data_IF_011318164231
#
_entry.id   IF_011318164231
#
_cell.length_a   1.000
_cell.length_b   1.000
_cell.length_c   1.000
_cell.angle_alpha   90.00
_cell.angle_beta   90.00
_cell.angle_gamma   90.00
#
_symmetry.space_group_name_H-M   'P 1'
#
loop_
_entity.id
_entity.type
_entity.pdbx_description
1 polymer ?
#
# COMPACT_ATOMS: atom_id res chain seq x y z
N UNK A 1 -15.02 -8.96 30.19
CA UNK A 1 -15.89 -7.61 30.99
C UNK A 1 -16.78 -7.35 29.65
N UNK A 2 -17.93 -7.37 30.09
CA UNK A 2 -19.24 -7.01 28.95
C UNK A 2 -19.82 -5.93 28.82
N UNK A 3 -20.18 -5.21 27.23
CA UNK A 3 -20.88 -4.32 27.29
C UNK A 3 -22.05 -4.44 26.63
N UNK A 4 -23.30 -4.08 27.57
CA UNK A 4 -24.48 -4.65 27.65
C UNK A 4 -25.68 -3.57 26.06
N UNK A 5 -26.53 -4.49 25.75
CA UNK A 5 -27.24 -3.98 24.77
C UNK A 5 -27.89 -2.62 25.19
N UNK A 6 -28.03 -2.51 26.92
CA UNK A 6 -28.67 -1.28 27.20
C UNK A 6 -27.93 0.17 27.15
N UNK A 7 -26.23 0.19 26.97
CA UNK A 7 -25.38 1.02 26.87
C UNK A 7 -25.05 1.18 25.85
N UNK A 8 -25.47 0.16 24.57
CA UNK A 8 -25.02 0.28 23.12
C UNK A 8 -26.16 1.05 22.92
N UNK A 9 -27.63 0.97 22.98
CA UNK A 9 -28.61 1.86 22.60
C UNK A 9 -28.15 3.33 23.07
N UNK A 10 -27.81 3.70 24.46
CA UNK A 10 -27.47 4.94 24.90
C UNK A 10 -26.74 5.38 24.15
N UNK A 11 -25.45 5.00 23.38
CA UNK A 11 -24.08 5.61 22.93
C UNK A 11 -24.60 6.59 21.74
N UNK A 12 -25.90 6.02 20.73
CA UNK A 12 -26.46 6.46 19.67
C UNK A 12 -25.41 6.00 18.65
N UNK A 13 -25.16 7.11 17.77
CA UNK A 13 -24.76 6.81 16.70
C UNK A 13 -23.05 7.02 16.35
N UNK A 14 -22.74 6.65 17.85
CA UNK A 14 -21.20 6.51 18.03
C UNK A 14 -20.61 5.23 17.30
N UNK A 15 -19.09 5.80 16.72
CA UNK A 15 -18.43 4.31 16.26
C UNK A 15 -18.55 3.06 17.36
N UNK A 16 -18.63 1.94 17.03
CA UNK A 16 -18.26 0.97 17.87
C UNK A 16 -16.65 0.67 18.74
N UNK A 17 -15.44 1.04 17.58
CA UNK A 17 -14.71 1.90 18.50
C UNK A 17 -14.32 2.57 19.27
N UNK A 18 -15.17 3.89 19.23
CA UNK A 18 -15.25 5.00 20.11
C UNK A 18 -15.85 4.80 21.68
N UNK A 19 -16.65 3.79 21.06
CA UNK A 19 -17.45 3.16 22.38
C UNK A 19 -16.62 2.21 23.15
N UNK A 20 -15.76 1.41 22.51
CA UNK A 20 -15.21 0.84 23.22
C UNK A 20 -13.93 1.62 23.76
N UNK A 21 -13.40 2.29 23.19
CA UNK A 21 -12.38 3.41 23.80
C UNK A 21 -12.57 4.11 24.83
N UNK A 22 -14.08 4.56 25.18
CA UNK A 22 -14.42 5.33 25.89
C UNK A 22 -14.87 4.30 27.03
N UNK A 23 -14.57 3.08 27.49
CA UNK A 23 -15.12 2.03 28.46
C UNK A 23 -14.11 1.30 28.82
N UNK A 24 -13.32 0.76 27.56
CA UNK A 24 -12.11 0.08 28.53
C UNK A 24 -10.91 0.69 28.51
N UNK A 25 -10.25 1.26 29.39
CA UNK A 25 -9.30 1.81 29.65
C UNK A 25 -8.28 0.62 28.98
N UNK A 26 -7.39 1.75 28.10
CA UNK A 26 -6.26 1.23 27.66
C UNK A 26 -6.30 1.05 26.10
N UNK A 27 -7.74 0.62 25.63
CA UNK A 27 -8.14 0.13 24.50
C UNK A 27 -7.55 1.71 23.49
N UNK A 28 -7.03 1.24 22.53
CA UNK A 28 -6.76 2.22 21.72
C UNK A 28 -5.73 0.93 20.09
N UNK A 29 -5.40 2.22 19.25
CA UNK A 29 -4.75 1.57 17.72
C UNK A 29 -3.34 1.85 18.41
N UNK A 30 -2.44 0.66 18.22
CA UNK A 30 -0.94 0.51 18.57
C UNK A 30 -0.61 0.27 17.52
N UNK A 31 1.15 0.59 17.40
CA UNK A 31 1.85 0.29 16.58
C UNK A 31 2.78 -1.17 16.85
N UNK A 32 2.55 -2.36 16.32
CA UNK A 32 3.22 -3.65 16.68
C UNK A 32 4.72 -3.60 16.13
N UNK A 33 5.81 -3.98 16.57
CA UNK A 33 6.95 -4.22 15.75
C UNK A 33 6.93 -5.83 16.04
N UNK A 34 7.60 -6.11 14.70
CA UNK A 34 8.48 -7.21 14.67
C UNK A 34 9.70 -7.31 15.51
N UNK A 35 9.80 -8.99 16.43
CA UNK A 35 10.88 -9.29 17.10
C UNK A 35 11.31 -10.06 16.67
N UNK A 36 12.76 -9.85 16.23
CA UNK A 36 13.44 -10.50 15.62
C UNK A 36 14.96 -11.22 16.21
N UNK A 37 15.33 -11.84 16.19
CA UNK A 37 16.59 -12.63 17.09
C UNK A 37 18.23 -11.99 16.51
N UNK A 38 17.65 -11.44 14.90
CA UNK A 38 19.26 -11.24 14.43
C UNK A 38 19.10 -9.28 13.60
N UNK A 39 17.64 -9.35 13.73
CA UNK A 39 17.87 -7.56 13.22
C UNK A 39 17.37 -6.81 14.17
N UNK A 40 17.86 -5.26 13.98
CA UNK A 40 17.23 -4.51 14.94
C UNK A 40 15.29 -4.00 14.78
N UNK A 41 14.91 -4.01 15.98
CA UNK A 41 13.34 -3.86 16.02
C UNK A 41 13.03 -3.24 15.12
N UNK A 42 12.02 -3.82 13.68
CA UNK A 42 11.43 -3.32 12.62
C UNK A 42 10.16 -3.02 12.87
N UNK A 43 9.70 -2.02 12.51
CA UNK A 43 8.28 -1.46 12.40
C UNK A 43 7.68 -2.34 11.10
N UNK A 44 6.02 -2.78 11.53
CA UNK A 44 5.26 -3.73 10.83
C UNK A 44 4.82 -2.13 9.53
N UNK A 45 5.07 -2.21 8.28
CA UNK A 45 4.55 -1.67 7.52
C UNK A 45 2.68 -1.08 7.96
N UNK A 46 2.17 -2.34 7.85
CA UNK A 46 0.79 -2.99 8.10
C UNK A 46 0.77 -3.04 9.51
N UNK A 47 1.62 -2.86 10.60
CA UNK A 47 1.62 -3.04 12.25
C UNK A 47 0.70 -1.91 13.26
N UNK A 48 -0.31 -2.13 12.41
CA UNK A 48 -1.45 -1.11 13.44
C UNK A 48 -2.27 -2.10 14.11
N UNK A 49 -2.69 -2.71 15.40
CA UNK A 49 -3.30 -3.43 15.79
C UNK A 49 -3.93 -3.15 16.84
N UNK A 50 -5.10 -3.46 16.86
CA UNK A 50 -5.88 -2.79 18.29
C UNK A 50 -5.07 -3.40 19.67
N UNK A 51 -5.12 -3.02 20.56
CA UNK A 51 -4.58 -3.08 21.85
C UNK A 51 -5.27 -2.48 23.21
N UNK A 52 -5.16 -3.88 24.35
CA UNK A 52 -6.26 -3.06 25.45
C UNK A 52 -4.76 -3.01 26.52
N UNK A 53 -4.37 -1.73 26.69
CA UNK A 53 -3.15 -1.83 27.54
C UNK A 53 -1.98 -2.01 26.85
N UNK A 54 -1.27 -3.15 27.28
CA UNK A 54 0.05 -3.77 26.54
C UNK A 54 0.08 -5.02 25.92
N UNK A 55 -1.90 -5.40 26.04
CA UNK A 55 -2.26 -6.71 25.25
C UNK A 55 -2.72 -6.65 23.88
N UNK A 56 -1.74 -7.33 22.98
CA UNK A 56 -2.23 -7.05 21.30
C UNK A 56 -4.23 -8.24 21.44
N UNK A 57 -4.65 -7.44 21.02
CA UNK A 57 -5.86 -8.05 20.62
C UNK A 57 -6.06 -8.93 19.47
N UNK A 58 -5.85 -10.34 19.39
CA UNK A 58 -5.99 -11.51 18.96
C UNK A 58 -6.59 -11.69 17.31
N UNK A 59 -7.72 -11.21 17.18
CA UNK A 59 -8.59 -11.30 17.06
C UNK A 59 -10.41 -10.70 17.32
N UNK A 60 -11.09 -10.38 16.48
CA UNK A 60 -12.28 -10.06 16.80
C UNK A 60 -13.58 -10.99 16.47
N UNK A 61 -14.27 -11.53 16.90
CA UNK A 61 -14.98 -12.63 16.75
C UNK A 61 -16.24 -11.65 15.77
N UNK A 62 -17.52 -12.18 14.92
CA UNK A 62 -18.38 -11.19 15.27
C UNK A 62 -19.54 -12.49 14.75
N UNK A 63 -20.07 -12.46 15.53
CA UNK A 63 -21.58 -13.75 15.12
C UNK A 63 -21.00 -15.36 14.99
N UNK A 64 -19.38 -15.24 15.47
CA UNK A 64 -18.94 -16.69 15.57
C UNK A 64 -18.07 -16.67 14.28
N UNK A 65 -18.10 -15.41 13.38
CA UNK A 65 -16.90 -15.48 12.47
C UNK A 65 -15.92 -14.92 12.70
N UNK A 66 -14.61 -15.14 12.71
CA UNK A 66 -13.27 -15.01 12.76
C UNK A 66 -12.89 -13.01 11.65
N UNK A 67 -12.43 -12.51 12.01
CA UNK A 67 -11.54 -11.25 11.17
C UNK A 67 -10.84 -11.58 10.38
N UNK A 68 -10.28 -12.97 10.69
CA UNK A 68 -8.79 -13.31 10.43
C UNK A 68 -9.30 -14.30 8.84
N UNK A 69 -10.66 -14.75 8.90
CA UNK A 69 -11.31 -15.23 7.82
C UNK A 69 -11.17 -14.60 6.75
N UNK A 70 -11.10 -13.30 6.63
CA UNK A 70 -11.64 -12.42 5.33
C UNK A 70 -10.75 -11.35 5.08
N UNK A 71 -9.30 -12.08 5.25
CA UNK A 71 -8.25 -11.63 4.73
C UNK A 71 -7.88 -11.80 3.51
N UNK A 72 -7.35 -10.34 2.74
CA UNK A 72 -7.56 -10.97 1.06
C UNK A 72 -6.53 -11.41 0.46
N UNK A 73 -5.00 -11.30 1.70
CA UNK A 73 -3.91 -12.29 1.05
C UNK A 73 -3.98 -13.40 1.40
N UNK A 74 -3.83 -13.87 0.60
CA UNK A 74 -3.58 -15.61 0.77
C UNK A 74 -2.49 -16.27 1.60
N UNK A 75 -2.02 -15.56 2.35
CA UNK A 75 -1.19 -15.82 3.64
C UNK A 75 -2.04 -16.75 4.40
N UNK A 76 -1.31 -17.74 5.07
CA UNK A 76 -1.83 -18.36 6.35
C UNK A 76 -2.05 -17.72 7.68
N UNK A 77 -3.39 -17.98 8.12
CA UNK A 77 -4.16 -16.60 9.10
C UNK A 77 -3.49 -16.62 10.60
N UNK A 78 -2.22 -17.09 10.85
CA UNK A 78 -1.24 -17.81 11.89
C UNK A 78 -0.36 -16.64 11.70
N UNK A 79 0.35 -16.40 10.58
CA UNK A 79 1.55 -15.35 10.47
C UNK A 79 1.41 -13.84 9.90
N UNK A 80 -0.07 -13.55 9.87
CA UNK A 80 -0.19 -12.05 9.54
C UNK A 80 -1.86 -11.96 9.57
N UNK A 81 -2.55 -11.85 11.02
CA UNK A 81 -3.46 -11.85 11.17
C UNK A 81 -3.96 -10.30 10.89
N UNK A 82 -4.59 -9.97 9.92
CA UNK A 82 -4.38 -8.88 9.22
C UNK A 82 -5.49 -7.52 10.29
N UNK A 83 -4.70 -6.54 11.01
CA UNK A 83 -4.80 -6.40 12.07
C UNK A 83 -5.72 -5.17 11.63
N UNK A 84 -5.58 -4.33 10.22
CA UNK A 84 -6.14 -3.80 9.56
C UNK A 84 -7.97 -4.20 9.47
N UNK A 85 -8.19 -5.62 9.05
CA UNK A 85 -9.42 -5.72 8.74
C UNK A 85 -10.70 -5.30 9.91
N UNK A 86 -9.93 -5.87 11.41
CA UNK A 86 -10.59 -5.72 12.27
C UNK A 86 -10.49 -4.09 12.97
N UNK A 87 -9.60 -3.36 12.78
CA UNK A 87 -9.55 -1.73 13.09
C UNK A 87 -10.66 -1.18 12.09
N UNK A 88 -11.08 -1.75 10.56
CA UNK A 88 -11.73 -1.09 10.03
C UNK A 88 -12.98 -1.38 10.15
N UNK A 89 -13.56 -2.73 10.52
CA UNK A 89 -14.95 -2.95 10.86
C UNK A 89 -15.55 -2.18 12.67
N UNK A 90 -14.37 -2.07 13.11
CA UNK A 90 -14.43 -1.23 14.77
C UNK A 90 -14.69 0.41 14.62
N UNK A 91 -13.99 0.89 13.15
CA UNK A 91 -13.99 2.24 12.96
C UNK A 91 -15.80 2.51 12.29
N UNK A 92 -16.03 1.07 11.15
CA UNK A 92 -16.83 1.32 10.34
C UNK A 92 -18.52 0.72 10.60
N UNK A 93 -18.14 -0.03 12.19
CA UNK A 93 -19.66 -0.61 12.53
C UNK A 93 -19.85 0.81 13.65
N UNK A 94 -21.56 0.78 13.79
CA UNK A 94 -21.92 2.07 14.40
C UNK A 94 -22.48 0.87 15.47
N UNK A 95 -22.22 1.16 16.77
CA UNK A 95 -22.69 1.00 18.24
C UNK A 95 -24.28 0.29 18.45
N UNK A 96 -25.23 0.88 17.19
CA UNK A 96 -26.47 0.56 17.38
C UNK A 96 -27.02 -0.66 16.83
N UNK A 97 -25.97 -1.17 15.94
CA UNK A 97 -25.81 -2.40 15.32
C UNK A 97 -25.60 -3.33 16.16
N UNK A 98 -25.29 -3.05 17.39
CA UNK A 98 -24.70 -4.34 17.91
C UNK A 98 -25.22 -4.32 19.10
N UNK A 99 -25.71 -5.95 19.36
CA UNK A 99 -26.33 -6.47 20.58
C UNK A 99 -25.41 -6.14 21.66
N UNK A 100 -23.76 -7.03 21.43
CA UNK A 100 -23.34 -7.20 23.01
C UNK A 100 -22.06 -7.52 22.64
N UNK A 101 -20.96 -6.53 22.99
CA UNK A 101 -19.30 -7.02 23.19
C UNK A 101 -18.53 -7.48 24.33
N UNK A 102 -18.38 -8.73 23.78
CA UNK A 102 -17.90 -9.12 25.22
C UNK A 102 -15.92 -9.24 24.94
N UNK A 103 -15.50 -9.31 25.87
CA UNK A 103 -13.82 -8.97 26.14
C UNK A 103 -13.38 -10.50 26.58
N UNK A 104 -12.86 -11.54 25.48
CA UNK A 104 -12.50 -12.91 25.81
C UNK A 104 -10.66 -12.77 26.49
N UNK A 105 -10.99 -13.14 27.86
CA UNK A 105 -9.27 -13.30 28.36
C UNK A 105 -9.27 -14.96 28.41
N UNK A 106 -7.71 -15.15 27.51
CA UNK A 106 -7.17 -16.52 27.72
C UNK A 106 -5.56 -16.63 27.13
N UNK A 107 -4.86 -17.51 26.71
CA UNK A 107 -3.59 -16.64 26.28
C UNK A 107 -3.26 -15.95 25.39
N UNK A 108 -4.53 -15.87 24.55
CA UNK A 108 -4.78 -14.56 23.76
C UNK A 108 -5.66 -13.44 23.86
N UNK A 109 -6.06 -12.20 24.00
CA UNK A 109 -6.84 -11.54 24.12
C UNK A 109 -7.81 -11.56 22.67
N UNK A 110 -9.28 -11.84 23.07
CA UNK A 110 -9.98 -11.62 21.60
C UNK A 110 -11.37 -10.78 21.70
N UNK A 111 -12.01 -10.27 20.78
CA UNK A 111 -13.25 -9.91 21.03
C UNK A 111 -14.27 -10.70 20.20
N UNK A 112 -15.44 -10.81 21.13
CA UNK A 112 -16.07 -10.86 20.23
C UNK A 112 -17.71 -10.11 20.32
N UNK A 113 -18.45 -9.85 19.12
CA UNK A 113 -19.17 -8.90 18.75
C UNK A 113 -20.55 -9.80 18.14
N UNK A 114 -21.16 -9.47 18.80
CA UNK A 114 -22.29 -10.02 18.68
C UNK A 114 -23.73 -9.09 17.75
N UNK A 115 -24.20 -8.86 16.78
CA UNK A 115 -24.53 -7.79 15.98
C UNK A 115 -26.09 -8.32 16.01
N UNK A 116 -26.95 -7.15 16.40
CA UNK A 116 -28.78 -7.32 15.60
C UNK A 116 -28.83 -8.08 14.54
N UNK A 117 -28.04 -7.89 13.26
CA UNK A 117 -28.53 -8.49 12.00
C UNK A 117 -28.08 -9.86 11.73
N UNK A 118 -27.55 -10.51 13.15
CA UNK A 118 -26.60 -11.66 12.78
C UNK A 118 -26.33 -12.25 11.55
N UNK A 119 -25.66 -11.54 11.05
CA UNK A 119 -25.01 -11.94 9.20
C UNK A 119 -23.01 -11.63 9.21
N UNK A 120 -22.70 -11.58 10.53
CA UNK A 120 -21.54 -11.20 10.73
C UNK A 120 -20.81 -10.15 9.74
N UNK A 121 -19.74 -10.46 9.38
CA UNK A 121 -18.83 -9.05 8.79
C UNK A 121 -19.65 -8.82 7.71
N UNK A 122 -20.65 -9.15 6.93
CA UNK A 122 -21.40 -8.81 6.12
C UNK A 122 -22.56 -7.97 6.19
N UNK A 123 -22.87 -7.29 7.15
CA UNK A 123 -23.54 -6.31 7.67
C UNK A 123 -23.90 -5.14 6.47
N UNK A 124 -24.91 -4.81 5.90
CA UNK A 124 -25.30 -3.84 5.18
C UNK A 124 -25.06 -2.81 5.82
N UNK A 125 -23.67 -1.79 5.20
CA UNK A 125 -23.76 -0.76 5.81
C UNK A 125 -25.39 -0.10 6.12
N UNK A 126 -25.67 0.65 6.96
CA UNK A 126 -27.00 1.66 7.42
C UNK A 126 -27.06 2.41 6.47
N UNK A 127 -27.93 2.60 5.60
CA UNK A 127 -28.36 3.43 4.28
C UNK A 127 -28.27 5.08 4.79
N UNK A 128 -27.52 5.26 5.75
CA UNK A 128 -27.53 6.78 5.96
C UNK A 128 -25.79 6.71 6.30
N UNK A 129 -24.24 5.77 6.16
CA UNK A 129 -23.52 5.67 6.19
C UNK A 129 -23.03 4.58 5.28
N UNK A 130 -21.59 5.54 4.47
CA UNK A 130 -20.80 5.39 3.33
C UNK A 130 -19.92 5.05 3.59
N UNK A 131 -19.07 3.97 3.52
CA UNK A 131 -17.94 3.48 4.10
C UNK A 131 -16.86 3.88 2.54
N UNK A 132 -16.75 5.47 2.57
CA UNK A 132 -15.75 6.03 1.29
C UNK A 132 -14.48 5.57 1.96
N UNK A 133 -13.89 4.98 0.57
CA UNK A 133 -12.18 5.41 0.89
C UNK A 133 -11.83 6.00 -0.37
N UNK A 134 -11.42 7.42 -0.15
CA UNK A 134 -10.79 7.97 -1.48
C UNK A 134 -9.45 7.31 -2.16
N UNK A 135 -9.35 7.54 -3.21
CA UNK A 135 -8.01 7.33 -4.00
C UNK A 135 -7.04 8.18 -2.91
N UNK A 136 -6.19 7.77 -2.44
CA UNK A 136 -5.04 8.26 -2.23
C UNK A 136 -4.36 9.58 -3.44
N UNK A 137 -4.29 10.88 -2.70
CA UNK A 137 -3.48 11.44 -3.51
C UNK A 137 -2.37 11.43 -3.58
N UNK A 138 -1.87 10.87 -5.10
CA UNK A 138 -0.47 10.39 -4.76
C UNK A 138 0.27 11.59 -6.22
N UNK A 139 1.31 12.34 -5.47
CA UNK A 139 2.02 13.21 -6.41
C UNK A 139 2.12 12.15 -7.88
N UNK A 140 2.66 12.55 -9.13
CA UNK A 140 2.73 11.96 -10.20
C UNK A 140 4.17 11.51 -9.89
N UNK A 141 4.93 10.62 -10.04
CA UNK A 141 6.07 9.91 -9.42
C UNK A 141 6.58 9.87 -10.62
N UNK A 142 7.57 10.83 -11.19
CA UNK A 142 8.75 10.84 -12.41
C UNK A 142 9.37 9.37 -12.39
N UNK A 143 9.12 8.53 -13.82
CA UNK A 143 10.04 7.36 -13.80
C UNK A 143 11.35 7.56 -13.77
N UNK A 144 11.68 6.62 -13.31
CA UNK A 144 13.30 6.68 -12.98
C UNK A 144 14.61 6.83 -13.99
N UNK A 145 15.31 7.44 -14.26
CA UNK A 145 16.13 7.96 -15.11
C UNK A 145 17.54 7.16 -14.13
N UNK A 146 18.19 6.16 -15.04
CA UNK A 146 19.59 5.38 -14.53
C UNK A 146 20.63 6.61 -14.32
N UNK A 147 21.09 6.81 -13.28
CA UNK A 147 22.85 7.12 -13.67
C UNK A 147 23.78 6.24 -14.01
N UNK A 148 24.42 6.97 -15.03
CA UNK A 148 25.00 6.11 -15.42
C UNK A 148 26.64 5.98 -15.23
N UNK A 149 27.10 7.52 -14.28
CA UNK A 149 27.89 7.43 -14.34
C UNK A 149 28.74 7.15 -12.85
N UNK A 150 27.99 5.84 -12.71
CA UNK A 150 28.53 5.12 -11.25
C UNK A 150 29.68 4.45 -11.50
N UNK A 151 30.65 4.25 -10.73
CA UNK A 151 31.54 3.04 -11.29
C UNK A 151 30.74 1.54 -10.35
N UNK A 152 29.60 1.12 -10.58
CA UNK A 152 29.19 0.10 -9.97
C UNK A 152 28.80 -0.91 -10.83
N UNK A 153 29.95 -1.85 -10.14
CA UNK A 153 30.15 -3.28 -11.34
C UNK A 153 29.05 -4.54 -10.70
N UNK A 154 27.97 -3.91 -10.41
CA UNK A 154 26.75 -5.02 -10.05
C UNK A 154 26.29 -5.18 -11.45
N UNK A 155 25.52 -6.36 -11.75
CA UNK A 155 25.16 -6.57 -12.42
C UNK A 155 24.09 -6.12 -12.96
N UNK A 156 23.57 -5.45 -13.97
CA UNK A 156 22.22 -3.99 -13.98
C UNK A 156 21.40 -5.42 -15.09
N UNK A 157 19.88 -5.65 -13.88
CA UNK A 157 19.34 -6.52 -14.55
C UNK A 157 18.52 -5.68 -15.87
N UNK A 158 18.23 -6.46 -17.28
CA UNK A 158 17.95 -5.79 -18.37
C UNK A 158 16.59 -5.00 -17.89
N UNK A 159 16.60 -3.41 -18.39
CA UNK A 159 15.71 -2.39 -18.37
C UNK A 159 15.18 -2.40 -19.82
N UNK A 160 13.28 -2.74 -20.26
CA UNK A 160 13.16 -2.63 -21.43
C UNK A 160 13.00 -0.98 -21.55
N UNK A 161 13.06 -0.16 -20.81
CA UNK A 161 13.50 1.16 -20.65
C UNK A 161 14.33 1.85 -20.83
N UNK A 162 15.02 2.54 -21.69
CA UNK A 162 16.82 2.56 -20.88
C UNK A 162 16.79 4.01 -21.00
N UNK A 163 15.48 4.85 -20.79
CA UNK A 163 15.68 6.54 -20.75
C UNK A 163 14.42 6.85 -20.92
N UNK A 164 14.17 7.37 -20.05
CA UNK A 164 13.08 8.29 -19.86
C UNK A 164 13.21 10.02 -19.50
N UNK A 165 12.60 10.87 -20.41
CA UNK A 165 12.79 12.18 -20.23
C UNK A 165 10.92 13.11 -20.25
N UNK A 166 10.22 13.43 -19.40
CA UNK A 166 9.15 13.63 -19.60
C UNK A 166 9.12 15.23 -19.69
N UNK A 167 9.92 15.68 -19.42
CA UNK A 167 9.71 17.63 -20.15
C UNK A 167 11.24 18.14 -21.00
N UNK A 168 10.58 17.34 -22.39
CA UNK A 168 11.24 18.04 -23.34
C UNK A 168 10.69 19.01 -23.86
N UNK A 169 11.44 20.24 -24.25
CA UNK A 169 11.40 21.37 -24.36
C UNK A 169 11.77 21.64 -25.87
N UNK A 170 10.90 21.78 -26.90
CA UNK A 170 11.80 21.88 -28.35
C UNK A 170 12.12 23.69 -28.64
N UNK A 171 12.86 23.41 -29.51
CA UNK A 171 12.98 24.69 -30.01
C UNK A 171 11.85 25.90 -30.86
N UNK A 172 11.98 27.37 -31.19
CA UNK A 172 10.99 27.44 -32.09
C UNK A 172 11.20 26.91 -33.83
N UNK A 173 11.90 26.57 -33.91
CA UNK A 173 11.25 25.60 -34.91
C UNK A 173 11.30 24.17 -34.91
N UNK A 174 10.94 23.21 -33.45
CA UNK A 174 10.45 21.86 -33.54
C UNK A 174 11.54 21.17 -32.87
N UNK A 175 12.23 21.24 -33.20
CA UNK A 175 13.80 20.56 -32.91
C UNK A 175 14.53 20.15 -31.06
N UNK A 176 14.91 19.57 -30.78
CA UNK A 176 15.35 19.24 -29.46
C UNK A 176 16.57 18.08 -29.73
N UNK A 177 17.32 17.99 -28.75
CA UNK A 177 18.58 17.33 -28.96
C UNK A 177 18.62 16.50 -27.77
N UNK A 178 18.40 15.08 -27.79
CA UNK A 178 18.75 14.26 -26.89
C UNK A 178 19.57 13.36 -26.81
N UNK A 179 20.30 13.03 -25.80
CA UNK A 179 21.33 11.81 -25.57
C UNK A 179 20.66 10.32 -24.24
N UNK A 180 21.31 9.22 -24.73
CA UNK A 180 20.68 8.46 -23.91
C UNK A 180 22.28 7.21 -24.17
N UNK A 181 21.89 6.46 -23.07
CA UNK A 181 22.82 5.08 -23.10
C UNK A 181 22.19 3.84 -24.22
N UNK A 182 22.48 3.43 -24.74
CA UNK A 182 22.50 2.21 -25.01
C UNK A 182 23.10 0.84 -24.08
N UNK A 183 22.27 -0.30 -24.23
CA UNK A 183 22.75 -1.37 -23.61
C UNK A 183 23.74 -2.22 -24.20
N UNK A 184 24.48 -2.82 -23.63
CA UNK A 184 26.05 -3.55 -23.92
C UNK A 184 25.89 -4.18 -25.16
N UNK A 185 24.79 -4.65 -25.46
CA UNK A 185 24.45 -5.44 -26.55
C UNK A 185 23.73 -4.46 -28.19
N UNK A 186 24.53 -4.82 -29.45
CA UNK A 186 23.69 -4.28 -30.17
C UNK A 186 22.19 -4.52 -30.55
N UNK A 187 21.48 -3.63 -30.78
CA UNK A 187 19.88 -4.01 -30.90
C UNK A 187 19.16 -2.58 -31.45
N UNK A 188 18.01 -3.20 -31.66
CA UNK A 188 16.69 -2.31 -32.17
C UNK A 188 16.53 -1.52 -30.94
N UNK A 189 16.23 -0.62 -31.20
CA UNK A 189 15.51 0.32 -29.96
C UNK A 189 14.38 0.63 -30.15
N UNK A 190 13.13 1.03 -29.80
CA UNK A 190 12.07 1.96 -30.11
C UNK A 190 12.32 3.27 -29.71
N UNK A 191 12.01 4.18 -29.91
CA UNK A 191 11.90 5.75 -29.97
C UNK A 191 10.27 6.42 -29.81
N UNK A 192 9.91 6.38 -28.62
CA UNK A 192 7.86 6.94 -28.25
C UNK A 192 8.31 8.62 -27.88
N UNK A 193 7.68 9.09 -28.56
CA UNK A 193 7.81 10.84 -28.40
C UNK A 193 5.93 11.25 -28.62
N UNK A 194 5.96 11.34 -26.82
CA UNK A 194 4.29 11.75 -26.89
C UNK A 194 4.80 13.07 -26.13
N UNK A 195 3.43 13.90 -26.69
CA UNK A 195 3.33 15.91 -26.09
C UNK A 195 1.92 16.23 -26.53
N UNK A 196 2.05 17.77 -26.36
CA UNK A 196 1.03 18.58 -26.59
C UNK A 196 1.58 19.45 -27.75
N UNK A 197 1.02 20.38 -28.23
CA UNK A 197 1.81 22.27 -29.10
C UNK A 197 1.07 23.42 -27.53
N UNK A 198 1.23 24.34 -27.90
CA UNK A 198 0.76 25.36 -26.66
C UNK A 198 -0.52 25.81 -27.80
N UNK A 199 -1.50 25.29 -28.45
CA UNK A 199 -2.63 25.35 -28.90
C UNK A 199 -3.71 24.17 -28.44
N UNK A 200 -2.47 23.36 -27.49
CA UNK A 200 -3.38 22.18 -26.90
C UNK A 200 -3.54 20.59 -28.00
N UNK A 201 -3.29 20.79 -29.35
CA UNK A 201 -2.78 19.88 -30.62
C UNK A 201 -1.96 18.69 -29.51
N UNK A 202 -2.45 17.45 -29.37
CA UNK A 202 -1.88 16.16 -28.92
C UNK A 202 -1.19 15.13 -30.04
N UNK A 203 0.36 15.14 -29.75
CA UNK A 203 0.91 14.37 -31.18
C UNK A 203 1.81 13.14 -30.33
N UNK A 204 1.76 12.04 -31.33
CA UNK A 204 2.15 10.75 -30.41
C UNK A 204 3.44 10.29 -31.84
N UNK A 205 4.47 10.32 -31.99
CA UNK A 205 5.15 9.00 -32.69
C UNK A 205 5.90 8.21 -31.97
N UNK A 206 6.23 7.04 -32.98
CA UNK A 206 7.05 6.19 -32.86
C UNK A 206 7.74 5.42 -33.75
N UNK A 207 9.12 5.72 -33.58
CA UNK A 207 10.36 5.38 -34.37
C UNK A 207 11.11 4.01 -33.33
N UNK A 208 12.15 3.86 -34.80
CA UNK A 208 13.22 2.87 -34.56
C UNK A 208 14.15 3.33 -34.88
N UNK A 209 15.53 3.09 -34.18
CA UNK A 209 16.93 3.17 -34.49
C UNK A 209 17.74 1.88 -33.93
N UNK A 210 18.31 1.48 -34.70
CA UNK A 210 19.96 0.12 -34.61
C UNK A 210 20.73 0.91 -34.33
N UNK A 211 21.00 0.26 -33.13
CA UNK A 211 22.47 0.35 -32.60
C UNK A 211 23.37 -0.57 -33.25
N UNK A 212 24.27 -0.72 -34.02
CA UNK A 212 25.32 -1.58 -34.43
C UNK A 212 26.39 -1.88 -33.23
N UNK A 213 27.08 -3.42 -33.70
CA UNK A 213 28.13 -3.24 -33.12
C UNK A 213 29.24 -1.77 -33.09
N UNK A 214 29.72 -1.24 -32.38
CA UNK A 214 30.54 -0.55 -31.98
C UNK A 214 31.75 -1.39 -32.28
N UNK A 215 32.80 -0.88 -33.81
CA UNK A 215 34.18 -1.24 -33.60
C UNK A 215 35.15 -0.85 -32.21
N UNK A 216 35.84 -1.92 -31.78
CA UNK A 216 36.92 -1.92 -30.58
C UNK A 216 37.60 -0.49 -30.74
N UNK A 217 37.15 0.42 -30.29
CA UNK A 217 38.41 1.92 -29.87
C UNK A 217 39.51 1.04 -30.26
N UNK A 218 40.48 1.11 -31.44
CA UNK A 218 41.38 0.81 -31.14
C UNK A 218 42.26 1.04 -30.79
N UNK A 219 43.56 0.84 -29.62
CA UNK A 219 44.13 1.46 -28.48
C UNK A 219 45.03 1.57 -29.89
N UNK A 220 45.45 3.18 -30.37
CA UNK A 220 46.46 3.44 -31.14
C UNK A 220 47.59 3.40 -29.98
N UNK A 221 48.26 2.15 -30.07
CA UNK A 221 49.86 2.48 -29.03
C UNK A 221 50.54 3.00 -30.13
N UNK A 222 50.28 4.45 -30.41
CA UNK A 222 51.53 5.24 -30.81
C UNK A 222 53.17 4.94 -30.05
N UNK A 223 53.61 3.96 -30.52
CA UNK A 223 55.23 3.90 -30.27
C UNK A 223 56.20 4.82 -31.06
N UNK A 224 56.56 5.47 -30.12
CA UNK A 224 58.29 5.16 -30.18
C UNK A 224 58.58 5.53 -28.95
#
# INVERSE_FOLDING_TARGET
MEITEKQLIEAGKTTLYDLVARRINGFHVGNTFKESMFTKVAYHPDGQALVVGINMVADIIVDGQATSLFSANNEPPYDNPNPQAAIDFMKSMSADNVKSVKLGEGTKLFIVVTTRGGHGFFTKSSYNIVAYRPIPYCMPKQFYRPKYDVKNTAPTVPRPTVHWEPNVITDSTGKTNLSFYAADKPGTYTVIVEGTDMQGNFGRHVGKIVIGATAPKDKKVIGK
#
